data_IF_850561852128
#
_entry.id   IF_850561852128
#
_cell.length_a   1.000
_cell.length_b   1.000
_cell.length_c   1.000
_cell.angle_alpha   90.00
_cell.angle_beta   90.00
_cell.angle_gamma   90.00
#
_symmetry.space_group_name_H-M   'P 1'
#
loop_
_entity.id
_entity.type
_entity.pdbx_description
1 polymer ?
#
# COMPACT_ATOMS: atom_id res chain seq x y z
N UNK A 1 29.02 21.39 5.11
CA UNK A 1 28.67 21.86 3.44
C UNK A 1 27.21 21.08 3.52
N UNK A 2 26.78 19.87 3.48
CA UNK A 2 25.79 18.86 3.65
C UNK A 2 24.92 19.08 3.94
N UNK A 3 24.99 19.07 5.47
CA UNK A 3 23.43 19.51 6.39
C UNK A 3 22.85 20.48 5.91
N UNK A 4 24.30 21.80 5.40
CA UNK A 4 23.62 23.22 5.45
C UNK A 4 22.42 23.29 4.21
N UNK A 5 22.81 22.42 3.39
CA UNK A 5 21.90 22.44 2.23
C UNK A 5 20.66 22.10 2.03
N UNK A 6 21.06 21.00 3.14
CA UNK A 6 19.67 19.53 3.53
C UNK A 6 18.50 21.01 4.39
N UNK A 7 19.28 21.69 5.39
CA UNK A 7 18.17 21.99 6.10
C UNK A 7 18.09 22.98 5.38
N UNK A 8 19.02 24.24 4.87
CA UNK A 8 18.32 24.82 3.96
C UNK A 8 17.04 25.09 2.91
N UNK A 9 16.60 23.78 2.59
CA UNK A 9 16.83 23.79 1.63
C UNK A 9 14.71 23.17 1.98
N UNK A 10 14.98 22.18 3.19
CA UNK A 10 13.74 21.72 3.79
C UNK A 10 13.07 23.24 4.46
N UNK A 11 13.97 24.16 5.26
CA UNK A 11 12.95 25.57 5.27
C UNK A 11 12.93 26.69 4.83
N UNK A 12 13.34 26.35 3.33
CA UNK A 12 12.27 27.13 2.30
C UNK A 12 10.85 26.28 1.96
N UNK A 13 11.15 25.31 2.35
CA UNK A 13 9.50 24.70 1.83
C UNK A 13 8.97 24.47 3.14
N UNK A 14 9.53 24.34 4.50
CA UNK A 14 8.37 24.60 6.07
C UNK A 14 7.77 25.78 5.42
N UNK A 15 8.35 27.21 5.10
CA UNK A 15 8.08 28.44 5.11
C UNK A 15 6.90 28.64 3.88
N UNK A 16 7.01 27.87 2.55
CA UNK A 16 6.24 28.11 1.71
C UNK A 16 4.47 27.02 2.29
N UNK A 17 5.18 25.74 2.55
CA UNK A 17 3.82 25.45 3.58
C UNK A 17 3.25 25.69 4.84
N UNK A 18 3.61 26.72 5.11
CA UNK A 18 3.26 27.29 6.78
C UNK A 18 2.57 28.94 6.40
N UNK A 19 2.79 29.36 5.05
CA UNK A 19 1.97 30.28 4.52
C UNK A 19 0.69 30.20 4.32
N UNK A 20 0.27 28.60 3.83
CA UNK A 20 -1.18 29.32 3.19
C UNK A 20 -1.78 28.89 5.11
N UNK A 21 -1.40 28.29 5.63
CA UNK A 21 -2.15 28.49 7.32
C UNK A 21 -2.12 29.62 7.59
N UNK A 22 -0.88 30.30 8.17
CA UNK A 22 -0.52 31.26 8.64
C UNK A 22 -0.91 32.61 7.73
N UNK A 23 -1.20 33.10 7.11
CA UNK A 23 -1.79 34.24 6.06
C UNK A 23 -3.17 34.06 5.02
N UNK A 24 -3.76 32.95 5.45
CA UNK A 24 -4.76 32.14 4.77
C UNK A 24 -5.23 33.09 3.15
N UNK A 25 -6.18 33.75 3.19
CA UNK A 25 -6.53 34.39 2.07
C UNK A 25 -5.22 35.24 1.47
N UNK A 26 -4.77 35.89 1.82
CA UNK A 26 -3.72 37.13 1.61
C UNK A 26 -2.38 35.52 0.58
N UNK A 27 -2.49 34.85 1.22
CA UNK A 27 -1.06 33.88 0.52
C UNK A 27 -1.95 33.77 -0.80
N UNK A 28 -3.29 33.23 -0.38
CA UNK A 28 -3.39 32.60 -2.00
C UNK A 28 -4.10 33.57 -2.75
N UNK A 29 -4.32 34.70 -2.57
CA UNK A 29 -4.99 35.77 -3.09
C UNK A 29 -3.31 36.53 -3.86
N UNK A 30 -2.37 36.21 -3.64
CA UNK A 30 -0.81 36.43 -4.71
C UNK A 30 -1.15 36.22 -5.92
N UNK A 31 -0.79 37.30 -7.01
CA UNK A 31 -1.17 37.98 -8.06
C UNK A 31 -0.02 36.68 -8.52
N UNK A 32 -0.94 35.59 -10.04
CA UNK A 32 -0.02 34.66 -10.23
C UNK A 32 1.04 33.41 -9.58
N UNK A 33 0.41 32.99 -8.44
CA UNK A 33 0.69 32.35 -7.39
C UNK A 33 0.70 30.87 -8.66
N UNK A 34 0.05 30.80 -8.65
CA UNK A 34 -0.09 28.84 -8.85
C UNK A 34 1.51 29.01 -10.13
N UNK A 35 1.81 29.92 -11.29
CA UNK A 35 2.86 29.97 -12.11
C UNK A 35 4.29 30.24 -11.33
N UNK A 36 4.48 31.36 -10.55
CA UNK A 36 5.31 31.17 -9.79
C UNK A 36 5.70 30.17 -9.13
N UNK A 37 5.01 29.19 -8.47
CA UNK A 37 5.34 28.51 -7.70
C UNK A 37 5.84 26.93 -8.47
N UNK A 38 5.38 26.65 -9.77
CA UNK A 38 5.20 26.41 -11.30
C UNK A 38 6.78 26.51 -11.28
N UNK A 39 7.35 27.93 -11.88
CA UNK A 39 8.65 28.39 -12.51
C UNK A 39 9.98 28.16 -11.01
N UNK A 40 9.25 27.70 -9.80
CA UNK A 40 10.24 27.87 -8.86
C UNK A 40 10.50 26.81 -8.27
N UNK A 41 9.60 26.58 -7.69
CA UNK A 41 9.40 25.05 -6.72
C UNK A 41 9.63 23.80 -7.56
N UNK A 42 8.63 23.87 -8.57
CA UNK A 42 8.65 22.68 -9.48
C UNK A 42 9.65 22.77 -10.74
N UNK A 43 10.23 23.72 -10.61
CA UNK A 43 11.18 23.74 -12.41
C UNK A 43 12.30 22.99 -12.49
N UNK A 44 12.82 21.95 -11.70
CA UNK A 44 13.58 20.73 -12.20
C UNK A 44 13.76 19.54 -11.72
N UNK A 45 12.21 19.52 -11.30
CA UNK A 45 11.92 17.74 -10.48
C UNK A 45 12.48 16.71 -10.92
N UNK A 46 12.84 16.66 -12.56
CA UNK A 46 13.56 15.51 -13.23
C UNK A 46 14.93 15.73 -12.43
N UNK A 47 15.46 16.49 -11.98
CA UNK A 47 17.65 16.45 -11.17
C UNK A 47 16.91 16.15 -9.73
N UNK A 48 15.75 16.55 -9.14
CA UNK A 48 15.24 16.48 -7.58
C UNK A 48 15.35 14.63 -6.92
N UNK A 49 16.95 14.56 -6.46
CA UNK A 49 16.48 13.10 -5.51
C UNK A 49 15.59 12.74 -4.86
N UNK A 50 15.15 11.41 -4.18
CA UNK A 50 13.98 11.44 -4.00
C UNK A 50 14.17 12.02 -2.14
N UNK A 51 15.19 11.82 -1.63
CA UNK A 51 15.08 11.94 -0.10
C UNK A 51 15.04 14.09 0.01
N UNK A 52 15.06 14.89 -1.13
CA UNK A 52 14.52 16.21 -1.72
C UNK A 52 13.37 15.87 -1.91
N UNK A 53 13.05 15.07 -3.05
CA UNK A 53 11.45 15.52 -3.03
C UNK A 53 10.17 14.96 -1.76
N UNK A 54 10.61 14.25 -1.10
CA UNK A 54 9.93 13.43 0.17
C UNK A 54 9.62 14.75 0.76
N UNK A 55 10.37 15.48 1.27
CA UNK A 55 10.50 16.45 2.38
C UNK A 55 9.14 17.90 1.45
N UNK A 56 9.42 18.12 0.50
CA UNK A 56 9.26 18.58 -0.48
C UNK A 56 7.62 18.24 -0.68
N UNK A 57 7.19 17.25 -0.57
CA UNK A 57 6.16 16.98 -1.11
C UNK A 57 5.38 16.81 0.78
N UNK A 58 5.98 16.66 1.37
CA UNK A 58 5.09 16.56 2.65
C UNK A 58 5.13 17.54 3.33
N UNK A 59 5.98 18.92 3.25
CA UNK A 59 5.76 19.63 3.91
C UNK A 59 5.90 21.15 3.49
N UNK A 60 5.73 21.13 2.09
CA UNK A 60 5.26 21.79 1.20
C UNK A 60 3.77 21.94 0.11
N UNK A 61 4.09 20.77 -0.55
CA UNK A 61 2.57 20.65 -1.16
C UNK A 61 1.62 19.84 -0.39
N UNK A 62 1.71 19.19 0.14
CA UNK A 62 0.69 18.51 1.23
C UNK A 62 -0.08 19.67 2.26
N UNK A 63 0.38 20.80 2.88
CA UNK A 63 -0.32 21.54 3.68
C UNK A 63 -0.98 23.27 2.56
N UNK A 64 -0.13 23.00 1.44
CA UNK A 64 -0.62 23.94 0.68
C UNK A 64 -2.10 23.35 0.25
N UNK A 65 -2.21 22.34 -0.08
CA UNK A 65 -3.49 21.76 -0.51
C UNK A 65 -4.44 21.37 0.39
N UNK A 66 -3.85 21.18 1.83
CA UNK A 66 -5.00 21.41 3.05
C UNK A 66 -5.77 21.55 3.36
N UNK A 67 -4.75 23.10 3.25
CA UNK A 67 -5.41 24.11 3.97
C UNK A 67 -5.67 25.20 3.11
N UNK A 68 -5.80 25.29 1.51
CA UNK A 68 -6.44 25.48 0.55
C UNK A 68 -8.11 26.03 0.76
N UNK A 69 -8.26 26.72 0.66
CA UNK A 69 -10.01 27.16 0.53
C UNK A 69 -10.74 26.72 -1.03
N UNK A 70 -11.45 26.56 -1.09
CA UNK A 70 -12.68 25.56 -2.30
C UNK A 70 -12.63 26.49 -3.06
N UNK A 71 -12.49 28.16 -3.19
CA UNK A 71 -12.82 28.70 -4.38
C UNK A 71 -11.39 28.94 -5.00
N UNK A 72 -9.99 28.86 -4.14
CA UNK A 72 -8.78 29.00 -4.82
C UNK A 72 -8.33 27.79 -5.73
N UNK A 73 -9.41 26.57 -5.50
CA UNK A 73 -8.91 24.76 -6.19
C UNK A 73 -8.83 25.19 -7.23
N UNK A 74 -9.42 25.43 -8.19
CA UNK A 74 -9.04 25.75 -9.41
C UNK A 74 -8.10 26.61 -10.21
N UNK A 75 -7.46 27.79 -9.77
CA UNK A 75 -7.10 28.81 -9.64
C UNK A 75 -5.59 28.84 -9.38
N UNK A 76 -5.31 27.55 -8.48
CA UNK A 76 -4.13 27.38 -7.54
C UNK A 76 -3.86 26.05 -7.66
N UNK A 77 -4.62 25.00 -7.22
CA UNK A 77 -4.35 23.70 -6.65
C UNK A 77 -4.72 22.86 -7.89
N UNK A 78 -5.32 23.03 -9.03
CA UNK A 78 -5.59 22.27 -10.10
C UNK A 78 -4.25 22.17 -11.32
N UNK A 79 -3.92 23.64 -11.19
CA UNK A 79 -2.65 23.67 -12.35
C UNK A 79 -1.31 23.17 -11.62
N UNK A 80 -1.35 23.34 -10.24
CA UNK A 80 -0.13 22.38 -9.77
C UNK A 80 -0.07 20.68 -9.63
N UNK A 81 -1.44 20.44 -9.44
CA UNK A 81 -1.32 19.36 -8.79
C UNK A 81 -1.17 18.02 -10.31
N UNK A 82 -2.39 18.67 -11.45
CA UNK A 82 -2.38 17.96 -12.15
C UNK A 82 -0.62 17.43 -12.81
N UNK A 83 0.36 18.12 -13.32
CA UNK A 83 1.63 18.24 -13.95
C UNK A 83 2.47 17.77 -13.18
N UNK A 84 1.63 17.27 -11.40
CA UNK A 84 3.02 16.58 -10.21
C UNK A 84 2.40 15.20 -10.34
N UNK A 85 1.64 15.47 -10.49
CA UNK A 85 1.06 14.00 -10.26
C UNK A 85 1.25 13.20 -11.67
N UNK A 86 0.93 13.33 -12.46
CA UNK A 86 1.49 13.02 -13.95
C UNK A 86 2.96 12.82 -13.96
N UNK A 87 3.88 13.71 -13.00
CA UNK A 87 5.40 13.46 -13.04
C UNK A 87 5.60 12.09 -12.00
N UNK A 88 4.84 12.61 -10.94
CA UNK A 88 5.29 11.51 -9.44
C UNK A 88 4.87 10.17 -10.38
N UNK A 89 3.41 9.83 -11.14
CA UNK A 89 3.34 8.59 -11.58
C UNK A 89 4.57 8.26 -12.59
N UNK A 90 5.11 8.69 -13.45
CA UNK A 90 5.75 8.49 -14.66
C UNK A 90 7.28 8.47 -13.78
N UNK A 91 7.80 8.98 -12.76
CA UNK A 91 8.90 8.70 -12.19
C UNK A 91 9.22 7.37 -10.72
N UNK A 92 7.42 6.93 -10.37
CA UNK A 92 7.03 5.95 -10.10
C UNK A 92 7.35 4.74 -10.59
N UNK A 93 6.81 4.77 -11.56
CA UNK A 93 6.41 3.24 -12.86
C UNK A 93 7.39 3.27 -13.30
N UNK A 94 8.64 4.37 -13.55
CA UNK A 94 10.30 3.73 -13.97
C UNK A 94 10.55 3.01 -13.27
N UNK A 95 11.12 3.48 -11.74
CA UNK A 95 11.43 2.87 -10.75
C UNK A 95 11.03 1.46 -10.21
N UNK A 96 9.66 1.45 -10.53
CA UNK A 96 9.17 0.43 -9.93
C UNK A 96 9.50 -1.13 -11.17
N UNK A 97 9.55 -0.55 -12.28
CA UNK A 97 10.16 -1.10 -13.75
C UNK A 97 11.39 -1.38 -13.64
N UNK A 98 12.37 -0.69 -13.11
CA UNK A 98 13.83 -1.54 -13.18
C UNK A 98 13.97 -2.76 -11.41
N UNK A 99 12.75 -2.08 -10.41
CA UNK A 99 12.78 -2.89 -9.54
C UNK A 99 12.62 -4.44 -9.62
N UNK A 100 11.23 -4.14 -10.54
CA UNK A 100 10.78 -5.87 -11.13
C UNK A 100 11.81 -6.65 -12.11
N UNK A 101 12.52 -5.81 -12.86
CA UNK A 101 13.29 -6.26 -14.02
C UNK A 101 14.89 -6.80 -12.59
N UNK A 102 15.27 -6.18 -12.02
CA UNK A 102 16.40 -6.82 -10.56
C UNK A 102 15.83 -7.79 -9.91
N UNK A 103 14.40 -7.63 -9.62
CA UNK A 103 14.12 -9.27 -8.99
C UNK A 103 13.75 -10.42 -9.79
N UNK A 104 13.61 -10.03 -11.22
CA UNK A 104 13.68 -11.42 -12.19
C UNK A 104 15.04 -11.89 -12.22
N UNK A 105 16.03 -10.66 -12.49
CA UNK A 105 17.52 -11.03 -13.01
C UNK A 105 18.40 -11.67 -11.64
N UNK A 106 17.84 -11.46 -10.69
CA UNK A 106 19.36 -12.14 -9.28
C UNK A 106 17.95 -12.66 -9.30
N UNK A 107 18.22 -14.50 -9.32
CA UNK A 107 18.32 -15.30 -8.48
C UNK A 107 18.41 -15.20 -6.80
N UNK A 108 17.82 -16.05 -5.87
CA UNK A 108 17.48 -15.35 -4.40
C UNK A 108 19.12 -15.33 -4.25
N UNK A 109 20.36 -15.26 -4.67
CA UNK A 109 21.20 -15.83 -3.95
C UNK A 109 22.52 -14.23 -3.86
N UNK A 110 22.30 -12.72 -3.61
CA UNK A 110 23.37 -12.19 -3.31
C UNK A 110 23.10 -10.73 -2.18
N UNK A 111 23.18 -11.13 -1.53
CA UNK A 111 23.38 -10.59 0.14
C UNK A 111 24.25 -9.39 -0.85
N UNK A 112 24.02 -8.38 -1.68
CA UNK A 112 24.91 -6.90 -1.19
C UNK A 112 24.15 -6.32 -0.17
N UNK A 113 25.12 -6.03 0.95
CA UNK A 113 25.44 -5.35 2.24
C UNK A 113 25.19 -3.84 1.97
N UNK A 114 24.41 -3.04 1.11
CA UNK A 114 23.82 -2.11 0.92
C UNK A 114 22.99 -1.33 1.61
N UNK A 115 22.17 -1.26 2.40
CA UNK A 115 20.23 -1.35 3.18
C UNK A 115 19.55 -0.84 1.77
N UNK A 116 19.14 -1.38 0.80
CA UNK A 116 18.08 -1.22 -0.20
C UNK A 116 16.85 -1.38 0.17
N UNK A 117 16.51 -1.77 1.09
CA UNK A 117 15.27 -1.87 1.62
C UNK A 117 14.68 -0.17 1.92
N UNK A 118 16.11 0.34 2.91
CA UNK A 118 15.50 1.51 3.43
C UNK A 118 15.19 2.72 2.51
N UNK A 119 15.85 2.60 1.39
CA UNK A 119 16.13 3.50 0.05
C UNK A 119 14.80 3.43 -0.57
N UNK A 120 14.44 2.48 -1.01
CA UNK A 120 13.27 1.55 -1.52
C UNK A 120 11.80 1.53 -0.54
N UNK A 121 11.86 1.87 -0.04
CA UNK A 121 10.92 2.00 1.77
C UNK A 121 10.96 3.75 2.21
N UNK A 122 11.56 4.37 1.29
CA UNK A 122 11.22 6.24 1.41
C UNK A 122 10.58 6.43 0.31
N UNK A 123 10.44 5.11 -0.99
CA UNK A 123 10.11 6.07 -2.27
C UNK A 123 8.40 5.63 -2.15
N UNK A 124 8.23 5.12 -1.63
CA UNK A 124 6.79 4.33 -1.55
C UNK A 124 5.77 5.35 -0.18
N UNK A 125 6.65 5.83 0.44
CA UNK A 125 5.80 6.96 0.85
C UNK A 125 5.58 8.25 0.25
N UNK A 126 6.08 8.20 -0.58
CA UNK A 126 5.63 9.33 -1.29
C UNK A 126 4.23 9.84 -1.67
N UNK A 127 3.49 8.64 -2.64
CA UNK A 127 2.44 8.49 -2.37
C UNK A 127 1.68 8.75 -1.52
N UNK A 128 1.75 7.42 -0.53
CA UNK A 128 0.86 7.43 0.76
C UNK A 128 1.06 9.10 1.36
N UNK A 129 2.14 9.78 1.50
CA UNK A 129 2.35 11.30 1.80
C UNK A 129 1.44 12.26 1.38
N UNK A 130 1.35 12.16 -0.05
CA UNK A 130 0.61 12.98 -0.81
C UNK A 130 -1.13 12.33 -0.68
N UNK A 131 -1.03 11.10 -1.03
CA UNK A 131 -2.68 11.11 -1.48
C UNK A 131 -2.98 9.96 -0.03
N UNK A 132 -3.05 11.22 1.24
CA UNK A 132 -4.00 11.18 1.97
C UNK A 132 -5.48 11.14 1.77
N UNK A 133 -6.35 10.32 2.56
CA UNK A 133 -7.79 10.23 1.67
C UNK A 133 -8.34 11.67 2.19
N UNK A 134 -7.75 12.55 2.82
CA UNK A 134 -8.52 13.98 2.79
C UNK A 134 -8.20 14.82 1.62
N UNK A 135 -6.79 14.60 1.12
CA UNK A 135 -6.18 15.30 -0.44
C UNK A 135 -7.10 14.84 -1.39
N UNK A 136 -7.25 13.78 -1.55
CA UNK A 136 -8.13 12.59 -2.15
C UNK A 136 -9.85 13.18 -2.38
N UNK A 137 -10.42 13.21 -0.76
CA UNK A 137 -11.62 13.32 -1.12
C UNK A 137 -12.23 14.81 -1.12
N UNK A 138 -11.18 15.94 -0.63
CA UNK A 138 -11.25 17.45 -0.37
C UNK A 138 -10.90 18.30 -1.72
N UNK A 139 -9.98 17.41 -2.71
CA UNK A 139 -9.41 17.89 -3.53
C UNK A 139 -9.63 17.38 -4.86
N UNK A 140 -9.17 16.10 -5.42
CA UNK A 140 -9.73 15.23 -6.40
C UNK A 140 -11.27 15.26 -6.69
N UNK A 141 -12.27 15.31 -5.63
CA UNK A 141 -13.03 15.02 -6.21
C UNK A 141 -14.23 15.87 -6.24
N UNK A 142 -13.66 17.32 -5.83
CA UNK A 142 -14.63 18.22 -6.38
C UNK A 142 -14.16 18.93 -7.87
N UNK A 143 -11.86 18.92 -8.26
CA UNK A 143 -11.76 19.50 -9.35
C UNK A 143 -12.27 18.86 -10.73
N UNK A 144 -13.12 17.54 -10.71
CA UNK A 144 -13.41 17.19 -11.92
C UNK A 144 -12.07 16.84 -12.69
N UNK A 145 -11.18 16.64 -11.76
CA UNK A 145 -9.72 16.13 -12.58
C UNK A 145 -9.61 15.83 -14.18
N UNK A 146 -8.83 16.03 -14.97
CA UNK A 146 -8.33 15.44 -16.13
C UNK A 146 -8.13 13.88 -15.87
N UNK A 147 -9.09 13.76 -17.21
CA UNK A 147 -9.53 12.14 -17.01
C UNK A 147 -8.14 11.31 -17.16
N UNK A 148 -6.82 11.75 -17.59
CA UNK A 148 -5.66 11.51 -17.92
C UNK A 148 -4.87 11.14 -16.38
N UNK A 149 -5.14 12.46 -15.24
CA UNK A 149 -4.38 12.42 -14.66
C UNK A 149 -4.93 11.32 -13.23
N UNK A 150 -6.22 11.48 -13.17
CA UNK A 150 -7.22 10.08 -12.72
C UNK A 150 -6.83 8.64 -12.78
N UNK A 151 -6.79 8.29 -14.30
CA UNK A 151 -6.66 7.45 -14.90
C UNK A 151 -4.97 6.85 -13.87
N UNK A 152 -3.95 7.99 -14.39
CA UNK A 152 -2.62 7.74 -13.54
C UNK A 152 -2.42 7.21 -12.22
N UNK A 153 -3.47 7.71 -11.46
CA UNK A 153 -3.17 7.95 -10.37
C UNK A 153 -4.20 6.51 -10.10
N UNK A 154 -5.19 5.98 -10.59
CA UNK A 154 -5.67 4.84 -9.85
C UNK A 154 -4.66 3.48 -10.43
N UNK A 155 -4.43 3.96 -11.69
CA UNK A 155 -2.98 2.55 -12.35
C UNK A 155 -1.98 2.48 -11.26
N UNK A 156 -1.67 3.48 -10.83
CA UNK A 156 -0.52 3.82 -9.78
C UNK A 156 -1.11 3.33 -8.38
N UNK A 157 -2.29 3.62 -7.92
CA UNK A 157 -2.60 3.26 -6.81
C UNK A 157 -2.60 1.83 -6.66
N UNK A 158 -3.49 0.66 -7.76
CA UNK A 158 -3.68 -0.60 -7.66
C UNK A 158 -2.16 -1.25 -7.90
N UNK A 159 -1.18 -0.46 -8.92
CA UNK A 159 0.03 -0.93 -9.05
C UNK A 159 0.98 -1.32 -7.76
N UNK A 160 0.39 -0.30 -6.66
CA UNK A 160 1.53 -0.50 -5.42
C UNK A 160 1.01 -1.50 -4.75
N UNK A 161 -0.30 -2.05 -4.92
CA UNK A 161 -0.84 -3.03 -4.12
C UNK A 161 0.21 -4.20 -4.18
N UNK A 162 0.92 -4.29 -5.22
CA UNK A 162 1.92 -5.50 -5.47
C UNK A 162 3.45 -5.17 -5.75
N UNK A 163 3.48 -4.15 -4.42
CA UNK A 163 4.91 -3.63 -4.53
C UNK A 163 5.34 -4.41 -2.73
N UNK A 164 6.66 -4.69 -2.72
CA UNK A 164 7.35 -5.52 -1.51
C UNK A 164 6.67 -4.84 0.14
N UNK A 165 6.10 -3.42 -0.08
CA UNK A 165 6.04 -2.88 1.42
C UNK A 165 4.34 -3.28 1.49
N UNK A 166 4.16 -3.92 2.96
CA UNK A 166 3.41 -4.18 3.48
C UNK A 166 2.62 -3.43 4.02
N UNK A 167 3.33 -2.12 4.56
CA UNK A 167 2.44 -0.47 4.79
C UNK A 167 2.26 0.13 4.24
N UNK A 168 2.61 0.26 3.09
CA UNK A 168 2.07 1.34 1.70
C UNK A 168 0.79 0.06 1.17
N UNK A 169 0.57 -1.37 0.73
CA UNK A 169 -0.05 -1.85 0.39
C UNK A 169 -1.71 -1.44 1.68
N UNK A 170 -1.49 -1.68 2.67
CA UNK A 170 -2.33 -1.42 4.31
C UNK A 170 -2.78 -0.30 3.68
N UNK A 171 -2.59 0.68 3.53
CA UNK A 171 -2.71 2.42 3.79
C UNK A 171 -3.21 2.48 2.30
N UNK A 172 -2.84 2.54 0.73
CA UNK A 172 -3.29 2.59 -0.21
C UNK A 172 -4.44 1.70 -0.30
N UNK A 173 -4.53 0.52 0.09
CA UNK A 173 -5.80 -0.01 0.16
C UNK A 173 -6.90 0.85 1.09
N UNK A 174 -6.54 0.91 2.10
CA UNK A 174 -7.93 1.74 2.84
C UNK A 174 -7.93 2.66 2.97
N UNK A 175 -6.95 3.27 2.07
CA UNK A 175 -7.12 5.28 2.05
C UNK A 175 -7.44 5.56 0.67
N UNK A 176 -7.05 5.29 -0.39
CA UNK A 176 -7.03 5.52 -1.25
C UNK A 176 -7.63 4.82 -2.57
N UNK A 177 -7.49 3.54 -2.76
CA UNK A 177 -8.16 2.40 -3.72
C UNK A 177 -9.18 2.40 -3.94
N UNK A 178 -10.30 2.42 -3.12
CA UNK A 178 -11.68 2.44 -2.87
C UNK A 178 -12.28 3.75 -3.61
N UNK A 179 -11.75 5.44 -2.94
CA UNK A 179 -12.27 6.63 -3.32
C UNK A 179 -11.92 7.31 -4.62
N UNK A 180 -10.89 6.18 -5.20
CA UNK A 180 -10.29 6.46 -6.68
C UNK A 180 -11.33 5.80 -7.15
N UNK A 181 -11.69 4.71 -7.26
CA UNK A 181 -12.47 4.00 -8.18
C UNK A 181 -14.07 4.65 -8.43
N UNK A 182 -14.37 4.99 -7.15
CA UNK A 182 -15.70 5.31 -6.78
C UNK A 182 -15.89 6.61 -7.81
N UNK A 183 -14.97 7.22 -7.89
CA UNK A 183 -14.89 8.32 -9.16
C UNK A 183 -14.71 8.40 -10.34
N UNK A 184 -14.44 7.09 -11.12
CA UNK A 184 -14.79 6.03 -11.96
C UNK A 184 -16.10 5.72 -12.40
N UNK A 185 -16.70 4.94 -11.21
CA UNK A 185 -17.96 4.09 -11.21
C UNK A 185 -18.72 4.29 -12.36
N UNK A 186 -19.28 5.58 -12.13
CA UNK A 186 -20.47 6.86 -12.42
C UNK A 186 -20.17 6.69 -14.00
N UNK A 187 -19.15 6.92 -14.76
CA UNK A 187 -18.48 6.27 -16.08
C UNK A 187 -18.71 4.90 -16.55
N UNK A 188 -18.45 4.81 -17.64
CA UNK A 188 -17.91 3.56 -18.74
C UNK A 188 -16.82 3.30 -18.68
N UNK A 189 -16.12 2.36 -17.86
CA UNK A 189 -14.96 1.19 -18.08
C UNK A 189 -15.15 0.23 -18.72
N UNK A 190 -14.18 0.39 -19.38
CA UNK A 190 -13.44 -0.80 -19.99
C UNK A 190 -13.31 -2.18 -19.57
N UNK A 191 -13.72 -3.17 -19.95
CA UNK A 191 -13.69 -4.68 -19.36
C UNK A 191 -12.18 -4.98 -19.38
N UNK A 192 -11.14 -4.48 -19.94
CA UNK A 192 -10.10 -4.57 -19.72
C UNK A 192 -9.40 -3.95 -18.41
N UNK A 193 -10.09 -3.09 -18.13
CA UNK A 193 -9.18 -2.06 -16.94
C UNK A 193 -9.99 -2.53 -16.02
N UNK A 194 -11.46 -3.47 -15.76
CA UNK A 194 -12.04 -3.90 -14.91
C UNK A 194 -11.52 -4.95 -14.06
N UNK A 195 -11.32 -6.02 -15.15
CA UNK A 195 -10.72 -6.99 -14.89
C UNK A 195 -8.61 -6.69 -14.63
N UNK A 196 -8.36 -5.75 -14.99
CA UNK A 196 -6.98 -5.40 -14.43
C UNK A 196 -7.21 -4.83 -13.29
N UNK A 197 -8.07 -3.98 -12.40
CA UNK A 197 -8.42 -3.71 -11.48
C UNK A 197 -8.52 -4.64 -10.48
N UNK A 198 -9.42 -5.41 -10.76
CA UNK A 198 -9.81 -7.09 -9.78
C UNK A 198 -8.98 -7.29 -9.57
N UNK A 199 -7.80 -7.97 -10.76
CA UNK A 199 -6.54 -8.71 -10.82
C UNK A 199 -5.69 -8.47 -9.87
N UNK A 200 -5.79 -6.70 -9.71
CA UNK A 200 -4.43 -5.99 -9.59
C UNK A 200 -4.95 -6.47 -7.34
N UNK A 201 -5.88 -6.47 -7.06
CA UNK A 201 -6.27 -6.72 -5.88
C UNK A 201 -5.82 -7.83 -5.07
N UNK A 202 -5.82 -9.21 -6.23
CA UNK A 202 -5.64 -10.09 -6.06
C UNK A 202 -4.27 -10.18 -5.95
N UNK A 203 -3.32 -10.08 -6.81
CA UNK A 203 -1.98 -10.25 -6.63
C UNK A 203 -1.51 -9.42 -5.40
N UNK A 204 -1.97 -8.49 -4.92
CA UNK A 204 -1.66 -8.01 -3.34
C UNK A 204 -2.12 -8.36 -2.49
N UNK A 205 -3.24 -9.69 -2.44
CA UNK A 205 -3.57 -10.39 -1.45
C UNK A 205 -2.70 -12.03 -1.60
N UNK A 206 -2.33 -12.16 -2.61
CA UNK A 206 -0.82 -12.93 -2.89
C UNK A 206 0.45 -12.31 -2.54
N UNK A 207 0.85 -11.59 -3.10
CA UNK A 207 2.19 -10.89 -2.01
C UNK A 207 1.79 -10.63 -0.54
N UNK A 208 0.94 -10.06 0.15
CA UNK A 208 0.66 -9.69 1.38
C UNK A 208 -0.06 -10.28 2.14
N UNK A 209 -1.02 -11.69 1.73
CA UNK A 209 -2.17 -12.32 2.50
C UNK A 209 -1.38 -12.52 3.96
N UNK A 210 -0.32 -12.85 3.91
CA UNK A 210 0.08 -13.42 5.07
C UNK A 210 -0.11 -12.55 6.34
N UNK A 211 0.17 -11.21 5.99
CA UNK A 211 0.05 -10.43 7.14
C UNK A 211 -1.54 -9.90 6.71
N UNK A 212 -2.17 -10.00 8.70
CA UNK A 212 -3.48 -9.98 8.57
C UNK A 212 -3.96 -8.35 8.05
N UNK A 213 -3.47 -7.17 8.48
CA UNK A 213 -3.68 -6.12 8.25
C UNK A 213 -3.95 -5.37 6.18
N UNK A 214 -3.09 -6.14 5.97
CA UNK A 214 -3.09 -6.31 4.36
C UNK A 214 -4.45 -7.40 4.18
N UNK A 215 -4.42 -8.14 4.70
CA UNK A 215 -5.56 -9.55 4.41
C UNK A 215 -6.79 -8.65 4.41
N UNK A 216 -6.92 -8.63 5.97
CA UNK A 216 -8.30 -7.69 6.13
C UNK A 216 -8.68 -6.30 5.25
N UNK A 217 -7.73 -5.76 5.17
CA UNK A 217 -8.16 -4.69 3.62
C UNK A 217 -8.37 -5.04 2.46
N UNK A 218 -7.54 -5.67 2.30
CA UNK A 218 -7.38 -6.38 0.53
C UNK A 218 -9.13 -6.83 0.50
N UNK A 219 -9.59 -8.24 0.92
CA UNK A 219 -10.50 -8.64 0.91
C UNK A 219 -12.03 -7.54 1.43
N UNK A 220 -11.37 -6.68 2.22
CA UNK A 220 -12.38 -5.72 1.84
C UNK A 220 -12.39 -4.87 0.81
N UNK A 221 -11.59 -4.63 -0.01
CA UNK A 221 -11.66 -3.80 -1.07
C UNK A 221 -12.07 -4.80 -2.22
N UNK A 222 -11.33 -5.93 -2.43
CA UNK A 222 -11.68 -6.79 -3.31
C UNK A 222 -13.73 -7.27 -3.22
N UNK A 223 -13.99 -7.64 -1.66
CA UNK A 223 -15.67 -7.23 -1.80
C UNK A 223 -16.01 -5.88 -1.95
N UNK A 224 -15.79 -4.97 -2.13
CA UNK A 224 -16.68 -3.92 -2.34
C UNK A 224 -16.31 -3.44 -3.85
N UNK A 225 -15.52 -3.97 -4.76
CA UNK A 225 -14.95 -3.95 -5.79
C UNK A 225 -15.91 -4.80 -6.89
N UNK A 226 -16.23 -6.20 -6.10
CA UNK A 226 -17.20 -7.17 -6.52
C UNK A 226 -18.40 -6.86 -6.26
N UNK A 227 -18.95 -6.41 -5.73
CA UNK A 227 -20.37 -6.17 -5.22
C UNK A 227 -20.21 -4.92 -6.07
N UNK A 228 -19.34 -3.98 -6.52
CA UNK A 228 -19.95 -2.56 -7.50
C UNK A 228 -19.87 -2.82 -8.76
N UNK A 229 -19.01 -3.41 -8.82
CA UNK A 229 -19.15 -3.72 -10.62
C UNK A 229 -19.15 -4.87 -11.34
N UNK A 230 -19.66 -6.29 -10.07
CA UNK A 230 -20.34 -7.49 -11.01
C UNK A 230 -21.56 -7.47 -11.29
N UNK A 231 -22.83 -6.19 -10.86
CA UNK A 231 -23.56 -5.80 -11.87
C UNK A 231 -23.81 -5.74 -13.17
N UNK A 232 -22.56 -5.28 -13.11
CA UNK A 232 -22.58 -4.30 -14.72
C UNK A 232 -21.13 -5.16 -15.37
N UNK A 233 -20.65 -5.70 -15.32
CA UNK A 233 -19.32 -6.72 -15.81
C UNK A 233 -19.20 -7.80 -15.26
N UNK A 234 -19.62 -8.67 -16.51
CA UNK A 234 -19.61 -10.52 -16.47
C UNK A 234 -17.94 -10.99 -16.19
N UNK A 235 -17.03 -9.80 -16.62
CA UNK A 235 -15.66 -10.45 -17.18
C UNK A 235 -15.05 -10.54 -15.08
N UNK A 236 -15.28 -9.51 -14.46
CA UNK A 236 -15.32 -10.26 -12.75
C UNK A 236 -14.84 -11.71 -12.55
N UNK A 237 -16.02 -12.36 -12.69
CA UNK A 237 -16.63 -13.70 -12.41
C UNK A 237 -15.51 -14.39 -13.45
N UNK A 238 -14.80 -14.17 -14.69
CA UNK A 238 -14.26 -14.86 -15.35
C UNK A 238 -12.55 -14.19 -14.72
N UNK A 239 -12.31 -13.29 -13.83
CA UNK A 239 -11.08 -13.34 -13.24
C UNK A 239 -11.61 -14.37 -11.57
N UNK A 240 -12.49 -14.56 -11.18
CA UNK A 240 -12.69 -15.24 -9.87
C UNK A 240 -12.96 -16.68 -10.16
N UNK A 241 -13.19 -17.32 -11.49
CA UNK A 241 -12.67 -18.22 -11.64
C UNK A 241 -11.43 -19.08 -11.67
N UNK A 242 -10.40 -17.82 -11.92
CA UNK A 242 -8.73 -18.24 -12.18
C UNK A 242 -8.42 -18.86 -10.79
N UNK A 243 -9.21 -18.19 -9.89
CA UNK A 243 -8.77 -18.92 -8.76
C UNK A 243 -8.57 -20.01 -8.24
N UNK A 244 -7.37 -20.16 -7.41
CA UNK A 244 -6.86 -21.80 -7.44
C UNK A 244 -8.39 -22.25 -6.55
N UNK A 245 -8.58 -23.75 -6.10
CA UNK A 245 -9.37 -23.92 -5.09
C UNK A 245 -10.77 -23.47 -5.13
N UNK A 246 -11.02 -22.41 -6.81
CA UNK A 246 -12.74 -22.12 -5.89
C UNK A 246 -13.72 -22.98 -5.91
N UNK A 247 -14.36 -23.37 -5.44
CA UNK A 247 -15.85 -23.68 -5.50
C UNK A 247 -16.79 -23.07 -6.42
N UNK A 248 -17.14 -23.78 -7.74
CA UNK A 248 -18.06 -22.97 -8.85
C UNK A 248 -19.49 -22.96 -7.82
N UNK A 249 -20.13 -23.97 -7.33
CA UNK A 249 -21.43 -23.84 -7.04
C UNK A 249 -21.54 -22.87 -6.31
N UNK A 250 -20.61 -22.33 -4.75
CA UNK A 250 -20.48 -21.58 -3.78
C UNK A 250 -20.70 -20.09 -4.80
N UNK A 251 -19.33 -20.19 -5.72
CA UNK A 251 -19.20 -19.04 -6.35
C UNK A 251 -20.91 -18.58 -7.15
N UNK A 252 -21.48 -19.33 -7.72
CA UNK A 252 -22.85 -19.07 -8.27
C UNK A 252 -23.79 -18.67 -7.42
N UNK A 253 -24.15 -19.24 -6.10
CA UNK A 253 -24.72 -19.07 -4.83
C UNK A 253 -24.43 -17.80 -4.27
N UNK A 254 -23.27 -17.06 -4.30
CA UNK A 254 -23.15 -16.12 -3.91
C UNK A 254 -23.21 -14.71 -5.08
N UNK A 255 -22.89 -14.86 -6.13
CA UNK A 255 -23.98 -14.15 -7.42
C UNK A 255 -25.06 -14.25 -7.00
N UNK A 256 -25.84 -15.42 -7.29
CA UNK A 256 -27.43 -14.77 -7.37
C UNK A 256 -27.62 -14.34 -6.52
N UNK A 257 -27.18 -14.63 -5.01
CA UNK A 257 -27.90 -13.73 -4.18
C UNK A 257 -27.16 -12.02 -4.23
N UNK A 258 -26.28 -12.24 -4.69
CA UNK A 258 -25.35 -10.38 -4.78
C UNK A 258 -26.51 -9.40 -6.00
N UNK A 259 -26.74 -10.30 -6.93
CA UNK A 259 -28.10 -9.78 -7.87
C UNK A 259 -29.07 -10.05 -7.67
N UNK A 260 -29.62 -11.04 -6.72
CA UNK A 260 -30.84 -10.48 -6.49
C UNK A 260 -30.94 -9.99 -4.99
N UNK A 261 -31.16 -8.80 -4.97
CA UNK A 261 -31.08 -7.85 -3.34
C UNK A 261 -32.24 -8.91 -2.70
N UNK A 262 -33.60 -9.07 -3.13
CA UNK A 262 -34.59 -9.42 -2.72
C UNK A 262 -34.60 -10.67 -1.80
N UNK A 263 -33.45 -11.12 -2.60
CA UNK A 263 -32.76 -12.68 -1.55
C UNK A 263 -31.42 -12.10 -0.50
N UNK A 264 -31.50 -11.41 -0.65
CA UNK A 264 -30.07 -11.03 0.57
C UNK A 264 -30.99 -10.56 1.99
N UNK A 265 -31.21 -11.72 2.81
CA UNK A 265 -30.91 -11.47 3.96
C UNK A 265 -30.20 -11.49 5.21
N UNK A 266 -29.13 -11.63 3.84
CA UNK A 266 -27.64 -12.12 5.19
C UNK A 266 -26.55 -10.65 5.90
N UNK A 267 -26.48 -10.57 6.93
CA UNK A 267 -25.78 -9.26 7.45
C UNK A 267 -24.17 -9.29 6.37
N UNK A 268 -23.77 -8.35 6.16
CA UNK A 268 -22.64 -7.50 5.30
C UNK A 268 -21.28 -7.59 5.99
N UNK A 269 -21.19 -8.02 7.34
CA UNK A 269 -20.24 -9.38 7.83
C UNK A 269 -20.09 -10.58 7.31
N UNK A 270 -21.16 -11.23 7.57
CA UNK A 270 -21.53 -12.98 6.72
C UNK A 270 -21.11 -12.96 5.59
N UNK A 271 -21.84 -12.13 4.70
CA UNK A 271 -20.90 -11.90 3.18
C UNK A 271 -20.02 -12.00 2.82
N UNK A 272 -19.01 -10.63 3.43
CA UNK A 272 -17.50 -10.81 3.39
C UNK A 272 -16.80 -11.88 3.66
N UNK A 273 -17.20 -12.59 5.13
CA UNK A 273 -16.48 -13.70 5.27
C UNK A 273 -16.61 -15.02 4.48
N UNK A 274 -18.08 -15.12 3.47
CA UNK A 274 -17.91 -15.71 3.03
C UNK A 274 -17.35 -15.43 1.39
N UNK A 275 -17.84 -14.50 1.25
CA UNK A 275 -16.40 -14.32 -0.03
C UNK A 275 -15.32 -13.93 0.13
N UNK A 276 -14.83 -14.55 1.59
CA UNK A 276 -13.32 -14.33 1.83
C UNK A 276 -12.87 -15.74 1.56
N UNK A 277 -13.79 -16.64 1.79
CA UNK A 277 -13.71 -18.08 1.59
C UNK A 277 -13.21 -18.07 0.13
N UNK A 278 -14.09 -17.68 -0.66
CA UNK A 278 -13.98 -18.27 -2.20
C UNK A 278 -12.79 -17.52 -2.77
N UNK A 279 -12.49 -16.30 -2.70
CA UNK A 279 -10.81 -16.35 -2.26
C UNK A 279 -9.63 -16.41 -1.83
N UNK A 280 -10.06 -17.70 -0.72
CA UNK A 280 -8.61 -17.74 0.14
C UNK A 280 -7.72 -18.51 -0.83
N UNK A 281 -7.93 -19.12 -2.11
CA UNK A 281 -6.78 -19.86 -2.80
C UNK A 281 -5.94 -18.24 -3.70
N UNK A 282 -6.25 -17.29 -3.22
CA UNK A 282 -5.11 -16.17 -3.44
C UNK A 282 -4.26 -15.80 -2.64
N UNK A 283 -4.90 -15.89 -1.10
CA UNK A 283 -4.15 -15.55 0.16
C UNK A 283 -2.94 -15.59 -0.12
N UNK A 284 -1.79 -15.36 0.42
CA UNK A 284 -0.45 -15.25 0.48
C UNK A 284 -0.21 -15.94 1.37
N UNK A 285 0.25 -17.21 1.68
CA UNK A 285 0.75 -17.92 2.57
C UNK A 285 2.18 -17.51 3.27
N UNK A 286 2.45 -17.87 4.54
CA UNK A 286 3.46 -17.24 5.17
C UNK A 286 4.96 -18.29 4.45
N UNK A 287 6.07 -18.00 4.16
CA UNK A 287 7.37 -18.65 3.45
C UNK A 287 7.61 -19.85 4.34
N UNK A 288 7.53 -19.77 5.45
CA UNK A 288 7.37 -21.38 6.08
C UNK A 288 6.55 -22.35 5.81
N UNK A 289 5.44 -22.30 5.41
CA UNK A 289 4.37 -22.66 4.98
C UNK A 289 4.48 -23.31 3.15
N UNK A 290 5.03 -22.42 2.76
CA UNK A 290 5.33 -22.65 1.36
C UNK A 290 6.50 -23.79 0.76
N UNK A 291 7.60 -23.85 1.72
CA UNK A 291 8.87 -24.69 1.87
C UNK A 291 8.77 -25.48 2.99
N UNK A 292 7.61 -25.74 3.46
CA UNK A 292 7.28 -27.13 3.51
C UNK A 292 6.59 -28.22 2.92
N UNK A 293 8.05 -28.23 2.12
CA UNK A 293 7.62 -29.55 1.50
C UNK A 293 7.27 -30.99 2.69
N UNK A 294 6.46 -31.06 2.67
CA UNK A 294 6.12 -32.51 3.16
C UNK A 294 7.29 -34.04 3.51
N UNK A 295 8.45 -33.33 3.88
CA UNK A 295 9.40 -34.74 3.67
C UNK A 295 9.25 -35.61 5.45
N UNK A 296 8.29 -36.46 5.19
CA UNK A 296 7.49 -37.80 5.93
C UNK A 296 8.99 -38.09 6.08
N UNK A 297 10.16 -37.65 6.75
CA UNK A 297 11.48 -38.92 7.27
C UNK A 297 10.61 -39.57 8.13
N UNK A 298 10.25 -40.51 7.35
CA UNK A 298 9.98 -42.09 8.89
C UNK A 298 11.34 -42.15 8.93
N UNK A 299 11.46 -42.20 10.07
CA UNK A 299 12.41 -42.40 11.42
C UNK A 299 13.69 -42.12 11.54
N UNK A 300 13.79 -40.43 12.04
CA UNK A 300 14.75 -39.23 12.69
C UNK A 300 14.67 -40.45 13.40
N UNK A 301 16.46 -40.87 13.60
CA UNK A 301 16.49 -41.39 14.92
C UNK A 301 17.23 -40.15 16.28
N UNK A 302 16.10 -40.31 17.42
CA UNK A 302 16.84 -39.38 18.41
C UNK A 302 17.95 -38.83 18.73
N UNK A 303 18.42 -38.04 18.42
CA UNK A 303 19.49 -37.43 19.33
C UNK A 303 19.76 -36.83 20.44
N UNK A 304 18.73 -36.89 21.07
CA UNK A 304 18.55 -36.85 22.84
C UNK A 304 18.00 -37.95 23.27
N UNK A 305 18.34 -38.23 24.71
CA UNK A 305 17.84 -39.47 25.25
C UNK A 305 16.66 -38.20 26.40
N UNK A 306 15.92 -38.95 26.38
CA UNK A 306 14.57 -37.94 27.27
C UNK A 306 15.18 -38.17 28.38
N UNK A 307 15.72 -37.54 29.00
CA UNK A 307 15.68 -37.71 30.65
C UNK A 307 14.41 -37.33 31.58
N UNK A 308 13.47 -38.44 31.82
CA UNK A 308 12.57 -38.53 32.81
C UNK A 308 12.61 -37.00 34.02
N UNK A 309 12.01 -36.60 34.08
CA UNK A 309 11.83 -36.09 35.45
C UNK A 309 11.35 -36.82 36.50
N UNK A 310 12.50 -37.16 37.81
CA UNK A 310 12.31 -37.81 39.10
C UNK A 310 11.84 -36.33 39.68
N UNK A 311 10.26 -37.16 40.31
CA UNK A 311 9.65 -36.48 41.39
C UNK A 311 10.88 -36.60 42.85
N UNK A 312 11.49 -35.81 43.54
CA UNK A 312 12.04 -35.46 44.74
C UNK A 312 11.03 -35.53 45.51
N UNK A 313 11.13 -36.30 46.78
CA UNK A 313 10.52 -36.28 47.88
C UNK A 313 11.70 -36.24 49.04
N UNK A 314 12.35 -35.06 49.48
CA UNK A 314 12.47 -34.63 50.85
C UNK A 314 13.73 -35.46 51.31
N UNK A 315 14.56 -34.94 52.22
CA UNK A 315 15.25 -34.84 53.39
C UNK A 315 16.92 -35.12 53.38
N UNK A 316 17.96 -33.88 53.94
CA UNK A 316 18.61 -34.04 54.84
C UNK A 316 20.47 -34.38 54.67
N UNK A 317 20.66 -33.03 54.88
CA UNK A 317 22.19 -32.95 56.03
C UNK A 317 23.96 -33.01 55.13
N UNK A 318 24.25 -31.52 54.81
CA UNK A 318 25.30 -31.17 55.96
C UNK A 318 26.95 -31.49 54.88
N UNK A 319 27.73 -30.12 54.74
CA UNK A 319 28.75 -29.89 55.07
C UNK A 319 29.61 -29.99 53.76
N UNK A 320 30.12 -28.73 53.70
CA UNK A 320 31.59 -27.90 53.57
C UNK A 320 31.93 -28.12 51.92
N UNK A 321 32.29 -27.30 51.10
CA UNK A 321 32.83 -27.64 49.65
C UNK A 321 33.15 -25.88 49.08
N UNK A 322 33.78 -25.04 49.56
CA UNK A 322 34.18 -23.84 48.76
C UNK A 322 34.71 -23.62 47.54
N UNK A 323 33.87 -22.89 46.80
CA UNK A 323 34.02 -22.74 45.64
C UNK A 323 34.19 -21.30 45.27
N UNK A 324 34.36 -20.60 45.99
CA UNK A 324 35.46 -19.35 45.89
C UNK A 324 36.80 -19.43 45.50
N UNK A 325 36.82 -19.65 44.60
CA UNK A 325 38.78 -19.66 43.87
C UNK A 325 39.20 -19.85 42.13
N UNK A 326 37.56 -19.32 41.74
CA UNK A 326 37.99 -19.45 39.68
C UNK A 326 38.47 -17.83 39.47
N UNK A 327 38.95 -17.13 40.35
CA UNK A 327 39.47 -15.93 40.08
C UNK A 327 40.38 -15.35 41.10
N UNK A 328 41.51 -15.90 40.60
CA UNK A 328 43.24 -15.21 40.91
C UNK A 328 44.00 -15.84 39.60
N UNK A 329 45.30 -15.54 39.70
CA UNK A 329 45.73 -15.11 38.33
C UNK A 329 46.06 -16.47 37.64
#
# INVERSE_FOLDING_TARGET
MQRFFCTLYENCFHILGKAGPSMQQDFYTVEHLATQLLSSAFVNLNNIPDYRLRPMLRVFVKPLVLFCPPEHYEALVSPILGPLFTYLHMRLSQKWQVINQRSLLCGEDETTDENPESQEMLEEQLLCAVFQRKVLTTVLLPLQMEMDVCTALLITAFNSLAWKDTLSCQRTTTQLCWPLLKQVLSGTLLADAVTWLFTSVLKGLQTHGQHDGCMASLVHLAFQIYEALRPRYLEIRAVMEQIPEIQKDSLDQFDCKLLNPSLQKVADKRRKDQFKRLIAGCIGKPLGEQFRKEVHIKNLPSLFKKTKPMLETEVLDNEEGSLATIFEP
#
